data_IF_524579795754
#
_entry.id   IF_524579795754
#
_cell.length_a   1.000
_cell.length_b   1.000
_cell.length_c   1.000
_cell.angle_alpha   90.00
_cell.angle_beta   90.00
_cell.angle_gamma   90.00
#
_symmetry.space_group_name_H-M   'P 1'
#
loop_
_entity.id
_entity.type
_entity.pdbx_description
1 polymer ?
#
# COMPACT_ATOMS: atom_id res chain seq x y z
N UNK A 1 -20.82 3.48 -1.35
CA UNK A 1 -19.73 3.06 -1.75
C UNK A 1 -19.60 3.27 -3.31
N UNK A 2 -19.19 4.22 -3.54
CA UNK A 2 -19.42 4.57 -5.52
C UNK A 2 -17.46 3.78 -6.21
N UNK A 3 -17.63 2.96 -6.73
CA UNK A 3 -16.69 2.54 -7.79
C UNK A 3 -16.70 3.97 -8.45
N UNK A 4 -15.08 4.49 -8.90
CA UNK A 4 -15.19 5.67 -9.14
C UNK A 4 -14.95 5.50 -10.56
N UNK A 5 -14.55 4.17 -11.34
CA UNK A 5 -14.23 3.77 -12.39
C UNK A 5 -15.79 3.53 -13.16
N UNK A 6 -16.65 3.41 -12.19
CA UNK A 6 -18.58 3.93 -13.08
C UNK A 6 -19.01 4.96 -12.39
N UNK A 7 -18.76 5.65 -11.44
CA UNK A 7 -19.77 7.02 -10.97
C UNK A 7 -18.83 7.65 -10.62
N UNK A 8 -17.60 8.05 -11.22
CA UNK A 8 -17.02 9.70 -11.63
C UNK A 8 -16.13 9.41 -12.74
N UNK A 9 -16.02 10.91 -13.61
CA UNK A 9 -15.18 10.46 -14.44
C UNK A 9 -14.10 10.05 -14.67
N UNK A 10 -13.53 9.46 -15.83
CA UNK A 10 -12.30 8.41 -15.85
C UNK A 10 -10.89 9.31 -15.53
N UNK A 11 -11.43 10.76 -15.60
CA UNK A 11 -10.02 11.25 -15.31
C UNK A 11 -9.39 11.09 -13.67
N UNK A 12 -10.80 10.90 -12.79
CA UNK A 12 -10.62 11.43 -11.34
C UNK A 12 -9.69 9.83 -10.98
N UNK A 13 -10.04 8.55 -11.42
CA UNK A 13 -8.67 7.56 -11.24
C UNK A 13 -7.40 7.65 -11.35
N UNK A 14 -7.42 8.34 -13.10
CA UNK A 14 -5.82 8.49 -13.38
C UNK A 14 -5.21 9.61 -12.42
N UNK A 15 -5.91 10.68 -11.77
CA UNK A 15 -5.25 11.49 -11.45
C UNK A 15 -5.48 11.50 -9.80
N UNK A 16 -6.17 10.27 -9.07
CA UNK A 16 -6.09 10.10 -7.74
C UNK A 16 -4.61 9.84 -7.29
N UNK A 17 -4.47 10.61 -6.35
CA UNK A 17 -3.03 10.14 -5.37
C UNK A 17 -3.77 10.25 -3.96
N UNK A 18 -2.76 8.92 -3.35
CA UNK A 18 -3.27 8.60 -1.92
C UNK A 18 -2.71 9.88 -0.82
N UNK A 19 -3.46 10.70 -1.03
CA UNK A 19 -2.98 12.00 -0.18
C UNK A 19 -2.76 11.49 1.40
N UNK A 20 -3.17 10.33 2.17
CA UNK A 20 -3.02 10.06 3.17
C UNK A 20 -1.50 9.80 3.14
N UNK A 21 -0.68 9.52 2.27
CA UNK A 21 0.68 8.92 2.16
C UNK A 21 1.07 10.74 2.98
N UNK A 22 0.97 11.63 3.33
CA UNK A 22 1.31 12.83 3.35
C UNK A 22 0.98 13.32 4.65
N UNK A 23 0.23 12.87 4.91
CA UNK A 23 -0.64 12.96 6.25
C UNK A 23 -0.41 11.70 7.61
N UNK A 24 0.80 11.14 7.52
CA UNK A 24 0.63 9.61 8.84
C UNK A 24 0.77 10.68 9.83
N UNK A 25 0.28 9.69 10.79
CA UNK A 25 0.28 9.89 12.30
C UNK A 25 1.44 9.53 12.83
N UNK A 26 2.16 10.01 13.60
CA UNK A 26 3.80 9.89 14.05
C UNK A 26 4.05 8.04 14.62
N UNK A 27 2.91 7.84 14.85
CA UNK A 27 2.95 6.41 15.60
C UNK A 27 1.89 5.16 14.65
N UNK A 28 1.91 5.53 13.42
CA UNK A 28 1.05 5.16 12.64
C UNK A 28 2.06 3.73 12.20
N UNK A 29 0.83 2.40 11.82
CA UNK A 29 1.55 1.20 11.67
C UNK A 29 1.02 0.84 10.49
N UNK A 30 1.89 0.02 9.73
CA UNK A 30 1.18 -0.96 8.50
C UNK A 30 1.66 -2.53 8.66
N UNK A 31 0.62 -3.16 8.12
CA UNK A 31 1.05 -4.35 8.24
C UNK A 31 0.32 -5.07 6.40
N UNK A 32 0.48 -6.10 6.79
CA UNK A 32 0.10 -6.79 5.32
C UNK A 32 0.13 -7.91 4.81
N UNK A 33 -0.24 -8.44 3.47
CA UNK A 33 -0.11 -10.02 2.84
C UNK A 33 1.73 -10.16 2.80
N UNK A 34 2.45 -9.13 2.18
CA UNK A 34 4.09 -9.03 1.87
C UNK A 34 4.86 -8.82 2.92
N UNK A 35 4.33 -8.39 4.10
CA UNK A 35 5.02 -8.40 5.30
C UNK A 35 4.86 -9.47 6.32
N UNK A 36 5.69 -9.65 7.37
CA UNK A 36 6.06 -10.22 8.17
C UNK A 36 5.82 -9.12 9.39
N UNK A 37 4.67 -9.14 10.50
CA UNK A 37 4.84 -8.56 11.60
C UNK A 37 4.17 -7.10 11.23
N UNK A 38 4.33 -6.20 12.15
CA UNK A 38 3.87 -4.80 11.97
C UNK A 38 4.97 -3.85 11.84
N UNK A 39 5.24 -2.76 10.86
CA UNK A 39 6.37 -1.75 11.19
C UNK A 39 5.60 -0.49 11.22
N UNK A 40 6.36 0.04 12.54
CA UNK A 40 5.46 1.71 12.80
C UNK A 40 6.11 2.57 13.23
N UNK A 41 5.71 3.74 12.78
CA UNK A 41 6.66 5.28 12.87
C UNK A 41 6.34 5.59 11.73
N UNK A 42 6.35 6.74 11.52
CA UNK A 42 5.83 7.61 9.82
C UNK A 42 6.74 7.34 9.39
N UNK A 43 8.31 7.48 9.73
CA UNK A 43 9.76 7.17 8.87
C UNK A 43 9.50 5.68 8.17
N UNK A 44 9.11 4.95 9.20
CA UNK A 44 9.30 3.60 8.38
C UNK A 44 8.25 3.25 7.22
N UNK A 45 6.66 3.74 8.06
CA UNK A 45 5.66 3.59 6.81
C UNK A 45 6.03 4.23 5.75
N UNK A 46 6.65 5.44 5.29
CA UNK A 46 6.88 5.87 4.35
C UNK A 46 7.65 5.56 3.47
N UNK A 47 8.74 4.88 4.38
CA UNK A 47 9.75 4.66 3.67
C UNK A 47 9.70 3.08 2.90
N UNK A 48 8.79 2.32 3.54
CA UNK A 48 8.31 1.26 3.03
C UNK A 48 7.31 1.14 2.09
N UNK A 49 6.08 2.15 2.15
CA UNK A 49 5.24 2.65 1.02
C UNK A 49 5.99 3.33 -0.11
N UNK A 50 6.73 4.28 -0.14
CA UNK A 50 8.12 4.27 -1.31
C UNK A 50 8.82 3.80 -2.23
N UNK A 51 9.08 2.07 -1.05
CA UNK A 51 10.20 1.31 -1.84
C UNK A 51 9.26 0.75 -2.82
N UNK A 52 7.95 -0.01 -2.18
CA UNK A 52 6.96 -0.78 -2.34
C UNK A 52 6.31 -0.23 -3.87
N UNK A 53 5.85 1.44 -4.01
CA UNK A 53 5.92 1.76 -5.57
C UNK A 53 6.39 2.64 -5.94
N UNK A 54 7.99 2.11 -5.59
CA UNK A 54 8.95 2.67 -6.90
C UNK A 54 9.02 1.46 -7.94
N UNK A 55 8.59 0.37 -6.87
CA UNK A 55 8.24 -0.80 -8.24
C UNK A 55 7.69 -0.91 -9.24
N UNK A 56 6.47 -0.24 -8.66
CA UNK A 56 5.61 -0.38 -10.04
C UNK A 56 5.67 0.21 -10.97
N UNK A 57 5.59 -0.40 -12.48
CA UNK A 57 5.83 -0.12 -13.64
C UNK A 57 4.35 0.77 -14.06
N UNK A 58 2.98 0.83 -13.78
CA UNK A 58 1.89 1.31 -13.65
C UNK A 58 1.12 0.87 -12.56
N UNK A 59 0.07 2.23 -12.39
CA UNK A 59 -0.63 1.80 -11.24
C UNK A 59 -2.15 2.33 -11.63
N UNK A 60 -3.40 1.43 -11.32
CA UNK A 60 -4.78 1.52 -11.69
C UNK A 60 -5.53 1.75 -10.57
N UNK A 61 -6.26 2.69 -10.42
CA UNK A 61 -7.06 2.40 -9.09
C UNK A 61 -8.34 2.35 -10.11
N UNK A 62 -9.15 1.33 -9.36
CA UNK A 62 -10.06 0.76 -9.49
C UNK A 62 -11.78 1.17 -8.42
N UNK A 63 -11.24 1.14 -7.39
CA UNK A 63 -12.25 1.99 -6.19
C UNK A 63 -11.22 2.65 -5.52
N UNK A 64 -11.99 3.93 -4.94
CA UNK A 64 -11.54 4.73 -3.83
C UNK A 64 -12.75 5.05 -3.36
N UNK A 65 -13.00 4.84 -1.79
CA UNK A 65 -14.55 5.15 -1.14
C UNK A 65 -13.89 4.82 0.54
N UNK A 66 -15.14 5.60 1.18
CA UNK A 66 -14.96 5.22 2.81
C UNK A 66 -15.48 4.29 2.86
N UNK A 67 -15.07 3.69 4.36
CA UNK A 67 -15.53 2.61 4.84
C UNK A 67 -15.50 2.77 6.32
N UNK A 68 -16.80 2.50 6.79
CA UNK A 68 -16.93 3.66 8.44
C UNK A 68 -17.01 4.73 8.27
N UNK A 69 -16.85 5.16 9.60
CA UNK A 69 -16.91 6.47 9.85
C UNK A 69 -15.21 7.14 9.78
N UNK A 70 -14.35 6.57 10.15
CA UNK A 70 -12.83 6.72 9.78
C UNK A 70 -12.34 5.86 8.89
N UNK A 71 -12.68 5.16 7.86
CA UNK A 71 -11.76 4.70 7.09
C UNK A 71 -12.21 4.54 5.63
N UNK A 72 -10.89 4.11 4.65
CA UNK A 72 -10.65 4.43 3.19
C UNK A 72 -10.24 2.84 2.96
N UNK A 73 -10.92 2.74 1.78
CA UNK A 73 -10.52 1.55 0.81
C UNK A 73 -9.98 2.02 -0.66
N UNK A 74 -8.69 1.75 -0.64
CA UNK A 74 -8.41 1.47 -2.26
C UNK A 74 -8.38 0.41 -2.47
N UNK A 75 -8.49 0.16 -3.78
CA UNK A 75 -8.46 -1.23 -4.65
C UNK A 75 -7.45 -0.80 -6.00
N UNK A 76 -6.45 -1.45 -6.41
CA UNK A 76 -5.83 -0.65 -7.19
C UNK A 76 -5.17 -1.81 -8.06
N UNK A 77 -4.98 -2.01 -9.16
CA UNK A 77 -3.89 -2.95 -10.15
C UNK A 77 -2.67 -2.35 -10.13
N UNK A 78 -2.04 -3.11 -10.14
CA UNK A 78 -0.32 -2.80 -10.67
C UNK A 78 0.60 -3.58 -11.34
N UNK A 79 1.90 -3.46 -12.03
CA UNK A 79 2.55 -4.51 -12.60
C UNK A 79 3.85 -4.11 -11.85
N UNK A 80 4.80 -5.27 -11.89
CA UNK A 80 5.87 -5.55 -11.34
C UNK A 80 6.66 -6.57 -12.18
N UNK A 81 7.55 -5.97 -12.79
CA UNK A 81 8.52 -6.94 -13.74
C UNK A 81 7.50 -7.52 -14.57
N UNK A 82 6.74 -6.94 -15.24
CA UNK A 82 5.40 -7.48 -16.41
C UNK A 82 4.47 -8.34 -15.49
N UNK A 83 3.92 -8.37 -14.39
CA UNK A 83 3.32 -9.20 -13.80
C UNK A 83 2.29 -8.54 -13.27
N UNK A 84 1.29 -8.84 -13.67
CA UNK A 84 -0.03 -8.01 -12.62
C UNK A 84 -0.32 -7.99 -10.81
N UNK A 85 -0.75 -7.21 -10.45
CA UNK A 85 -0.47 -7.47 -9.38
C UNK A 85 -1.67 -6.38 -8.96
N UNK A 86 -2.61 -7.46 -7.74
CA UNK A 86 -3.53 -6.00 -7.34
C UNK A 86 -3.53 -6.03 -5.64
N UNK A 87 -4.12 -4.97 -4.94
CA UNK A 87 -4.15 -4.87 -3.31
C UNK A 87 -5.43 -3.95 -3.20
N UNK A 88 -5.70 -4.75 -1.84
CA UNK A 88 -6.72 -3.79 -1.36
C UNK A 88 -6.14 -3.49 -0.25
N UNK A 89 -6.07 -1.87 0.26
CA UNK A 89 -5.58 -0.81 1.42
C UNK A 89 -6.81 -0.93 1.85
N UNK A 90 -6.92 -0.43 3.47
CA UNK A 90 -7.58 -0.09 4.36
C UNK A 90 -6.68 0.77 4.98
N UNK A 91 -7.22 1.94 5.36
CA UNK A 91 -5.96 3.02 5.89
C UNK A 91 -7.55 3.79 6.99
N UNK A 92 -6.94 3.33 8.01
CA UNK A 92 -8.10 4.10 9.26
C UNK A 92 -6.88 5.39 9.63
N UNK A 93 -8.10 6.09 10.14
CA UNK A 93 -7.51 7.97 10.39
C UNK A 93 -7.74 7.51 11.84
N UNK A 94 -6.94 8.58 12.28
CA UNK A 94 -6.91 8.79 14.09
C UNK A 94 -8.13 9.91 14.44
N UNK A 95 -8.80 10.29 14.85
CA UNK A 95 -9.76 12.04 15.20
C UNK A 95 -8.93 12.76 14.71
N UNK A 96 -7.22 13.06 15.00
CA UNK A 96 -7.50 14.25 13.76
C UNK A 96 -6.91 14.32 12.83
N UNK A 97 -7.94 13.08 11.55
CA UNK A 97 -7.96 12.56 10.47
C UNK A 97 -6.38 12.56 9.90
N UNK A 98 -5.22 11.75 10.68
CA UNK A 98 -4.05 11.35 10.40
C UNK A 98 -4.47 9.48 10.13
N UNK A 99 -3.54 9.05 9.41
CA UNK A 99 -3.66 7.62 8.77
C UNK A 99 -3.00 7.00 9.70
N UNK A 100 -3.55 6.43 10.51
CA UNK A 100 -3.52 5.43 11.65
C UNK A 100 -2.76 4.17 11.98
N UNK A 101 -3.75 3.11 10.71
CA UNK A 101 -3.37 2.40 10.92
C UNK A 101 -3.72 1.83 9.28
N UNK A 102 -2.53 1.18 8.31
CA UNK A 102 -2.79 0.98 7.16
C UNK A 102 -2.51 -1.13 6.82
N UNK A 103 -3.44 -1.24 6.35
CA UNK A 103 -3.55 -2.84 5.50
C UNK A 103 -3.29 -3.10 4.68
N UNK A 104 -2.53 -3.57 3.87
CA UNK A 104 -1.98 -3.75 2.37
C UNK A 104 -2.21 -5.01 2.41
N UNK A 105 -3.20 -5.69 1.93
CA UNK A 105 -2.97 -7.31 1.28
C UNK A 105 -3.29 -7.57 -0.47
N UNK A 106 -2.29 -8.39 -0.79
CA UNK A 106 -1.72 -8.35 -2.38
C UNK A 106 -2.39 -9.37 -2.85
N UNK A 107 -2.86 -9.33 -4.13
CA UNK A 107 -2.51 -10.80 -4.82
C UNK A 107 -2.42 -10.63 -6.10
N UNK A 108 -1.95 -12.03 -7.33
CA UNK A 108 -2.06 -13.40 -6.44
C UNK A 108 -0.81 -13.49 -5.55
N UNK A 109 -0.94 -14.85 -5.44
CA UNK A 109 0.23 -15.31 -4.42
C UNK A 109 1.80 -14.96 -5.26
N UNK A 110 1.74 -15.46 -6.44
CA UNK A 110 3.06 -15.42 -6.74
C UNK A 110 3.70 -13.96 -7.44
N UNK A 111 2.55 -13.35 -7.52
CA UNK A 111 2.96 -11.43 -7.53
C UNK A 111 3.58 -10.98 -6.26
N UNK A 112 2.50 -11.68 -5.27
CA UNK A 112 2.92 -10.98 -3.48
C UNK A 112 4.33 -11.52 -3.12
N UNK A 113 4.64 -12.66 -4.00
CA UNK A 113 5.96 -13.28 -3.04
C UNK A 113 7.10 -12.45 -3.57
N UNK A 114 6.74 -11.93 -4.82
CA UNK A 114 7.99 -11.27 -5.67
C UNK A 114 7.66 -10.01 -4.99
N UNK A 115 6.84 -9.36 -4.94
CA UNK A 115 6.88 -8.08 -4.38
C UNK A 115 7.51 -8.31 -3.23
N UNK A 116 7.04 -9.03 -1.90
CA UNK A 116 7.84 -9.19 -0.68
C UNK A 116 9.35 -8.92 -1.02
N UNK A 117 9.92 -9.96 -1.97
CA UNK A 117 11.32 -10.19 -1.95
C UNK A 117 12.02 -9.28 -2.97
N UNK A 118 11.49 -8.51 -3.89
CA UNK A 118 11.94 -7.31 -4.45
C UNK A 118 11.98 -5.97 -3.06
N UNK A 119 11.00 -5.77 -2.53
CA UNK A 119 10.92 -4.89 -1.21
C UNK A 119 12.05 -5.45 -0.52
N UNK A 120 12.42 -6.23 -0.16
CA UNK A 120 13.26 -6.96 0.96
C UNK A 120 14.89 -6.17 0.15
N UNK A 121 15.11 -6.49 -0.99
CA UNK A 121 16.02 -5.99 -1.56
C UNK A 121 16.02 -4.71 -1.69
N UNK A 122 15.26 -4.00 -1.63
CA UNK A 122 15.47 -2.22 -1.78
C UNK A 122 15.67 -1.89 -0.13
N UNK A 123 15.46 -2.73 0.82
CA UNK A 123 15.72 -1.98 1.87
C UNK A 123 16.73 -2.67 2.57
N UNK A 124 17.73 -3.18 1.82
CA UNK A 124 18.80 -3.99 2.20
C UNK A 124 19.26 -2.55 3.12
N UNK A 125 20.21 -3.05 4.52
CA UNK A 125 20.78 -2.40 4.88
C UNK A 125 20.21 -1.28 5.80
N UNK A 126 18.70 -1.08 6.13
CA UNK A 126 17.49 -0.56 7.05
C UNK A 126 17.31 -1.61 7.49
N UNK A 127 16.34 -1.26 9.12
CA UNK A 127 16.11 -2.00 9.49
C UNK A 127 14.77 -2.45 9.40
N UNK A 128 14.04 -2.29 8.21
CA UNK A 128 13.03 -2.63 7.80
C UNK A 128 12.59 -3.89 7.22
N UNK A 129 14.05 -4.21 6.26
CA UNK A 129 14.02 -5.50 5.36
C UNK A 129 13.58 -6.80 6.51
N UNK A 130 14.00 -6.24 7.71
CA UNK A 130 12.98 -7.81 8.46
C UNK A 130 12.07 -8.36 8.30
N UNK A 131 10.88 -7.40 7.82
CA UNK A 131 9.47 -7.70 7.68
C UNK A 131 8.90 -7.86 6.16
N UNK A 132 9.62 -8.17 5.49
CA UNK A 132 9.99 -9.08 3.91
C UNK A 132 10.55 -10.17 3.98
N UNK A 133 10.04 -10.77 3.04
CA UNK A 133 10.83 -11.80 2.40
C UNK A 133 12.27 -12.03 2.77
N UNK A 134 13.41 -13.08 2.68
CA UNK A 134 14.46 -12.83 2.88
C UNK A 134 15.31 -13.20 1.27
N UNK A 135 13.98 -13.58 0.88
CA UNK A 135 14.76 -14.13 -0.37
C UNK A 135 15.35 -15.55 -0.42
N UNK A 136 15.09 -16.10 0.54
CA UNK A 136 15.87 -17.04 0.92
C UNK A 136 14.96 -17.97 1.39
N UNK A 137 15.23 -17.82 1.06
CA UNK A 137 15.60 -18.36 1.40
C UNK A 137 15.24 -19.70 0.93
#
# INVERSE_FOLDING_TARGET
MTYLGSGGPAGSLTDYYPSWLDNLADNVTIEGSAMDGVAQGAEAVRTILVAIRTLYESQKFNFVGPVGGNGLLEDYTAQVRGEPISCFVLITSNPAGQAQHIVANYRPRSSLLLLSRLVGEKLTGTPYREHFAAGES
#
